data_IF_842687657515
#
_entry.id   IF_842687657515
#
_cell.length_a   1.000
_cell.length_b   1.000
_cell.length_c   1.000
_cell.angle_alpha   90.00
_cell.angle_beta   90.00
_cell.angle_gamma   90.00
#
_symmetry.space_group_name_H-M   'P 1'
#
loop_
_entity.id
_entity.type
_entity.pdbx_description
1 polymer ?
#
# COMPACT_ATOMS: atom_id res chain seq x y z
N UNK A 1 -0.01 6.25 19.23
CA UNK A 1 -0.72 5.39 19.35
C UNK A 1 -1.98 5.12 20.00
N UNK A 2 -2.94 4.18 19.34
CA UNK A 2 -4.25 3.90 20.05
C UNK A 2 -4.37 2.56 20.60
N UNK A 3 -5.20 2.34 20.82
CA UNK A 3 -5.73 0.56 21.44
C UNK A 3 -7.09 0.74 20.55
N UNK A 4 -7.04 -0.57 19.92
CA UNK A 4 -8.23 -0.97 18.51
C UNK A 4 -9.46 -1.44 19.27
N UNK A 5 -10.45 -1.77 18.98
CA UNK A 5 -12.01 -2.43 19.68
C UNK A 5 -11.59 -3.69 19.94
N UNK A 6 -10.43 -4.67 19.44
CA UNK A 6 -10.15 -5.89 20.23
C UNK A 6 -8.90 -5.75 20.80
N UNK A 7 -8.58 -4.90 21.43
CA UNK A 7 -7.74 -4.35 22.48
C UNK A 7 -6.30 -4.17 22.19
N UNK A 8 -6.04 -4.48 20.97
CA UNK A 8 -4.96 -4.27 20.16
C UNK A 8 -4.11 -3.01 20.02
N UNK A 9 -2.56 -2.28 20.32
CA UNK A 9 -2.31 -1.70 20.25
C UNK A 9 -2.11 -1.05 18.76
N UNK A 10 -1.61 -0.06 18.65
CA UNK A 10 -1.33 0.19 16.70
C UNK A 10 -1.40 2.10 16.91
N UNK A 11 -1.07 1.94 15.95
CA UNK A 11 -1.07 3.56 15.40
C UNK A 11 -2.28 4.27 14.55
N UNK A 12 -2.18 5.53 15.03
CA UNK A 12 -3.43 6.37 14.24
C UNK A 12 -2.68 7.22 12.98
N UNK A 13 -3.54 5.88 11.96
CA UNK A 13 -2.89 6.64 10.79
C UNK A 13 -3.83 6.04 9.72
N UNK A 14 -4.45 6.83 8.61
CA UNK A 14 -5.19 6.69 7.12
C UNK A 14 -5.38 5.57 6.83
N UNK A 15 -6.98 5.13 7.10
CA UNK A 15 -7.57 3.79 6.14
C UNK A 15 -6.67 3.00 5.33
N UNK A 16 -6.51 4.14 4.06
CA UNK A 16 -5.98 3.72 3.31
C UNK A 16 -4.33 3.17 3.10
N UNK A 17 -3.79 3.61 4.37
CA UNK A 17 -2.23 3.30 4.99
C UNK A 17 -2.22 1.97 5.90
N UNK A 18 -3.40 1.54 6.01
CA UNK A 18 -3.45 -0.14 7.22
C UNK A 18 -4.20 -0.72 6.13
N UNK A 19 -3.11 -1.77 5.77
CA UNK A 19 -3.12 -3.09 5.01
C UNK A 19 -4.15 -4.11 5.52
N UNK A 20 -4.18 -4.27 6.99
CA UNK A 20 -5.20 -5.73 7.88
C UNK A 20 -6.77 -4.43 7.49
N UNK A 21 -6.92 -3.40 8.16
CA UNK A 21 -8.20 -2.85 7.49
C UNK A 21 -8.57 -2.94 6.45
N UNK A 22 -7.77 -2.36 5.51
CA UNK A 22 -8.35 -2.31 3.87
C UNK A 22 -8.31 -3.72 3.36
N UNK A 23 -8.26 -4.77 3.82
CA UNK A 23 -8.34 -6.41 3.24
C UNK A 23 -9.76 -6.70 4.32
N UNK A 24 -9.62 -6.34 5.34
CA UNK A 24 -10.81 -6.52 5.98
C UNK A 24 -11.84 -5.72 5.31
N UNK A 25 -12.12 -4.64 4.51
CA UNK A 25 -12.90 -4.16 3.75
C UNK A 25 -13.28 -4.51 2.27
N UNK A 26 -12.10 -5.26 1.55
CA UNK A 26 -12.27 -5.71 0.68
C UNK A 26 -12.82 -7.12 0.81
N UNK A 27 -12.58 -7.59 1.80
CA UNK A 27 -13.32 -8.98 1.71
C UNK A 27 -14.53 -9.12 2.08
N UNK A 28 -15.25 -7.94 3.35
CA UNK A 28 -16.58 -8.29 3.65
C UNK A 28 -17.06 -6.89 3.20
N UNK A 29 -16.53 -5.98 2.93
CA UNK A 29 -17.62 -4.74 1.82
C UNK A 29 -17.91 -4.01 3.41
N UNK A 30 -19.52 -3.77 3.31
CA UNK A 30 -19.77 -2.70 4.09
C UNK A 30 -20.16 -3.58 5.64
N UNK A 31 -20.62 -4.66 5.62
CA UNK A 31 -20.75 -5.91 6.49
C UNK A 31 -19.20 -5.27 8.34
N UNK A 32 -18.45 -4.55 7.78
CA UNK A 32 -17.30 -4.49 8.48
C UNK A 32 -17.55 -2.88 9.01
N UNK A 33 -18.47 -2.63 9.06
CA UNK A 33 -18.67 -1.11 8.98
C UNK A 33 -18.58 -0.21 10.82
N UNK A 34 -19.35 -1.12 11.11
CA UNK A 34 -19.21 -1.02 12.60
C UNK A 34 -18.29 -0.68 12.95
N UNK A 35 -17.33 -1.67 12.63
CA UNK A 35 -16.12 -2.52 13.31
C UNK A 35 -14.82 -1.11 12.93
N UNK A 36 -15.07 -0.37 11.39
CA UNK A 36 -13.92 0.50 11.17
C UNK A 36 -14.57 1.73 11.80
N UNK A 37 -15.84 1.82 11.99
CA UNK A 37 -16.25 3.15 13.14
C UNK A 37 -15.91 3.05 14.50
N UNK A 38 -15.68 2.06 14.99
CA UNK A 38 -14.85 2.24 16.83
C UNK A 38 -13.58 2.29 16.60
N UNK A 39 -13.51 2.03 15.09
CA UNK A 39 -11.46 2.00 15.14
C UNK A 39 -11.72 3.28 15.08
N UNK A 40 -12.08 4.34 14.35
CA UNK A 40 -11.63 5.94 14.20
C UNK A 40 -10.77 6.13 15.58
N UNK A 41 -9.79 7.13 15.45
CA UNK A 41 -8.89 7.82 15.63
C UNK A 41 -8.68 8.78 15.28
N UNK A 42 -7.98 10.22 16.53
CA UNK A 42 -7.51 11.49 16.17
C UNK A 42 -8.97 12.39 16.79
N UNK A 43 -8.59 13.64 16.38
CA UNK A 43 -9.41 15.00 16.64
C UNK A 43 -10.73 15.52 15.70
N UNK A 44 -11.28 14.33 15.30
CA UNK A 44 -12.49 14.82 14.66
C UNK A 44 -12.71 15.35 14.01
N UNK A 45 -11.62 16.18 13.31
CA UNK A 45 -10.83 17.39 12.44
C UNK A 45 -10.69 16.85 11.04
N UNK A 46 -11.10 15.63 10.69
CA UNK A 46 -10.54 14.29 9.85
C UNK A 46 -11.39 14.54 8.77
N UNK A 47 -11.79 14.61 6.96
CA UNK A 47 -12.45 14.59 6.19
C UNK A 47 -12.95 13.08 5.93
N UNK A 48 -14.46 13.38 5.65
CA UNK A 48 -14.97 11.94 6.30
C UNK A 48 -14.18 11.41 4.74
N UNK A 49 -13.80 11.69 3.64
CA UNK A 49 -13.38 11.35 2.57
C UNK A 49 -12.08 9.99 2.76
N UNK A 50 -11.15 10.74 4.39
CA UNK A 50 -10.24 10.01 4.20
C UNK A 50 -9.81 9.85 6.02
N UNK A 51 -10.37 9.01 6.73
CA UNK A 51 -10.87 8.85 7.75
C UNK A 51 -9.85 8.12 8.65
N UNK A 52 -8.87 8.61 9.69
CA UNK A 52 -7.75 7.93 10.49
C UNK A 52 -8.46 7.08 11.44
N UNK A 53 -7.36 5.94 11.47
CA UNK A 53 -7.91 4.34 12.24
C UNK A 53 -7.17 3.72 13.37
N UNK A 54 -7.49 3.47 14.11
CA UNK A 54 -6.04 2.68 14.81
C UNK A 54 -5.96 1.62 14.26
N UNK A 55 -4.90 1.32 13.43
CA UNK A 55 -3.81 0.11 13.01
C UNK A 55 -3.34 -0.49 13.64
N UNK A 56 -3.65 -2.19 14.05
CA UNK A 56 -2.61 -2.79 14.58
C UNK A 56 -1.08 -3.18 13.65
N UNK A 57 -0.59 -2.89 14.32
CA UNK A 57 1.40 -3.19 13.80
C UNK A 57 1.78 -2.08 13.55
N UNK A 58 1.41 -0.90 13.24
CA UNK A 58 1.86 0.30 12.52
C UNK A 58 2.65 0.51 13.50
N UNK A 59 2.78 0.48 14.92
CA UNK A 59 3.66 0.97 16.14
C UNK A 59 5.05 0.52 16.00
N UNK A 60 5.77 -0.57 14.89
CA UNK A 60 6.76 -1.04 15.01
C UNK A 60 8.03 -0.48 14.35
N UNK A 61 7.45 0.13 13.24
CA UNK A 61 7.98 0.61 12.00
C UNK A 61 8.22 2.14 12.20
N UNK A 62 9.33 2.19 13.26
CA UNK A 62 10.70 3.57 13.55
C UNK A 62 11.12 3.55 12.19
N UNK A 63 11.09 5.12 11.84
CA UNK A 63 11.93 5.25 10.55
C UNK A 63 13.11 4.57 10.26
N UNK A 64 12.82 3.13 9.49
CA UNK A 64 14.16 1.99 8.87
C UNK A 64 13.28 1.93 7.39
N UNK A 65 14.57 2.13 6.54
CA UNK A 65 14.48 2.08 4.96
C UNK A 65 13.53 0.93 4.68
N UNK A 66 12.47 1.27 4.13
CA UNK A 66 11.89 -0.25 3.60
C UNK A 66 12.32 -0.72 2.39
N UNK A 67 13.31 -2.18 3.28
CA UNK A 67 13.31 -3.02 2.27
C UNK A 67 11.96 -3.23 1.70
N UNK A 68 12.52 -3.48 0.09
CA UNK A 68 11.63 -3.54 -0.11
C UNK A 68 11.04 -5.17 0.08
N UNK A 69 9.85 -5.62 0.72
CA UNK A 69 9.26 -6.20 0.73
C UNK A 69 8.40 -6.72 -0.85
N UNK A 70 9.15 -6.88 -1.72
CA UNK A 70 7.94 -7.24 -3.12
C UNK A 70 7.16 -8.32 -2.75
N UNK A 71 5.76 -8.27 -2.43
CA UNK A 71 4.92 -9.27 -2.35
C UNK A 71 5.55 -10.07 -3.13
N UNK A 72 5.77 -11.38 -2.87
CA UNK A 72 5.87 -12.80 -3.28
C UNK A 72 4.54 -13.05 -4.01
N UNK A 73 4.59 -12.53 -5.29
CA UNK A 73 3.40 -12.89 -6.08
C UNK A 73 2.70 -14.15 -6.31
N UNK A 74 1.22 -14.30 -5.69
CA UNK A 74 0.97 -15.45 -5.57
C UNK A 74 0.70 -15.73 -7.10
N UNK A 75 1.42 -16.97 -7.39
CA UNK A 75 1.73 -17.48 -9.37
C UNK A 75 -0.34 -18.00 -9.10
N UNK A 76 -0.66 -16.98 -10.20
CA UNK A 76 -2.42 -16.93 -10.16
C UNK A 76 -2.11 -18.58 -11.07
N UNK A 77 -3.18 -19.36 -10.49
CA UNK A 77 -3.23 -20.60 -11.34
C UNK A 77 -4.27 -20.15 -12.90
N UNK A 78 -3.50 -20.15 -13.85
CA UNK A 78 -3.85 -19.61 -14.76
C UNK A 78 -5.21 -19.04 -15.61
N UNK A 79 -4.63 -18.01 -14.92
CA UNK A 79 -5.68 -16.70 -15.48
C UNK A 79 -4.96 -16.02 -16.35
N UNK A 80 -5.08 -16.30 -17.86
CA UNK A 80 -4.54 -15.29 -19.34
C UNK A 80 -4.88 -13.85 -19.37
N UNK A 81 -4.05 -13.57 -18.50
CA UNK A 81 -3.60 -11.94 -18.36
C UNK A 81 -2.90 -11.71 -17.96
N UNK A 82 -1.95 -11.25 -18.90
CA UNK A 82 -1.22 -10.49 -18.26
C UNK A 82 -0.77 -9.45 -17.11
N UNK A 83 0.21 -9.20 -16.74
CA UNK A 83 0.29 -8.26 -15.35
C UNK A 83 -0.15 -6.37 -16.26
N UNK A 84 -1.02 -5.52 -15.83
CA UNK A 84 -1.34 -4.40 -16.40
C UNK A 84 -0.59 -3.39 -16.14
N UNK A 85 0.80 -3.59 -15.82
CA UNK A 85 2.05 -3.06 -15.56
C UNK A 85 3.26 -4.13 -15.84
N UNK A 86 4.61 -3.62 -17.12
CA UNK A 86 5.96 -4.53 -16.97
C UNK A 86 6.14 -4.75 -15.63
N UNK A 87 6.43 -5.34 -15.54
CA UNK A 87 7.49 -5.91 -13.82
C UNK A 87 8.67 -4.80 -13.33
N UNK A 88 9.29 -4.36 -14.84
CA UNK A 88 10.75 -3.91 -14.64
C UNK A 88 10.20 -2.59 -15.72
N UNK A 89 10.80 -1.05 -15.78
CA UNK A 89 10.77 -0.56 -16.30
C UNK A 89 12.34 -0.35 -16.86
N UNK A 90 12.38 0.47 -18.58
CA UNK A 90 13.52 0.96 -18.78
C UNK A 90 14.61 -0.19 -19.38
N UNK A 91 13.76 -1.58 -19.57
CA UNK A 91 14.38 -2.58 -19.80
C UNK A 91 14.74 -2.74 -21.56
N UNK A 92 15.01 -2.53 -22.19
CA UNK A 92 15.54 -3.14 -23.99
C UNK A 92 16.30 -4.08 -24.08
N UNK A 93 15.84 -5.60 -24.25
CA UNK A 93 16.37 -6.34 -25.08
C UNK A 93 17.06 -5.89 -26.83
N UNK A 94 17.46 -5.01 -26.79
CA UNK A 94 18.50 -4.22 -27.89
C UNK A 94 19.81 -4.53 -27.56
N UNK A 95 20.97 -5.03 -28.83
CA UNK A 95 22.16 -4.56 -28.46
C UNK A 95 22.62 -3.33 -29.67
N UNK A 96 22.06 -1.80 -28.77
CA UNK A 96 22.02 -0.74 -29.57
C UNK A 96 24.00 -0.20 -29.62
N UNK A 97 24.22 -0.41 -30.61
CA UNK A 97 25.39 0.26 -31.59
C UNK A 97 25.32 1.60 -31.00
N UNK A 98 26.66 2.21 -30.17
CA UNK A 98 26.54 3.49 -29.58
C UNK A 98 25.85 4.35 -30.43
N UNK A 99 25.52 5.42 -30.25
CA UNK A 99 24.97 6.38 -30.95
C UNK A 99 26.22 7.09 -31.05
N UNK A 100 26.54 7.42 -32.90
CA UNK A 100 27.81 8.62 -32.57
C UNK A 100 26.81 9.92 -33.54
N UNK A 101 27.70 10.94 -32.96
CA UNK A 101 26.45 12.32 -33.32
C UNK A 101 25.27 12.68 -32.88
N UNK A 102 25.13 12.12 -32.04
CA UNK A 102 23.67 12.76 -31.36
C UNK A 102 23.96 14.23 -30.94
N UNK A 103 22.71 14.79 -30.35
CA UNK A 103 22.44 16.15 -29.80
C UNK A 103 22.67 15.72 -28.33
N UNK A 104 23.88 16.28 -27.55
CA UNK A 104 23.45 15.95 -26.24
C UNK A 104 21.94 16.53 -25.15
N UNK A 105 21.52 15.19 -23.95
CA UNK A 105 20.38 15.63 -23.54
C UNK A 105 20.93 17.06 -22.89
N UNK A 106 20.11 18.18 -22.91
CA UNK A 106 20.17 19.26 -21.51
C UNK A 106 19.88 18.75 -20.14
N UNK A 107 20.69 19.14 -19.59
CA UNK A 107 20.92 18.90 -18.02
C UNK A 107 19.58 19.59 -17.51
#
# INVERSE_FOLDING_TARGET
>A
RCVNPLGESGACIYIRKCQPLLELLVTHGTSVSEFLLQSRCGNGNDDSSNPRVCCPGAGTSGNGEGGRIVPERPKPNNSQYWPLYAPTCGVSNHTYTRVVGGVPASL
#
